data_IF_815784702499
#
_entry.id   IF_815784702499
#
_cell.length_a   1.000
_cell.length_b   1.000
_cell.length_c   1.000
_cell.angle_alpha   90.00
_cell.angle_beta   90.00
_cell.angle_gamma   90.00
#
_symmetry.space_group_name_H-M   'P 1'
#
loop_
_entity.id
_entity.type
_entity.pdbx_description
1 polymer ?
#
# COMPACT_ATOMS: atom_id res chain seq x y z
N UNK A 1 11.48 0.68 -3.02
CA UNK A 1 13.15 0.01 -3.99
C UNK A 1 12.94 -0.73 -4.85
N UNK A 2 12.49 -0.44 -6.21
CA UNK A 2 12.84 -1.46 -7.10
C UNK A 2 14.08 -1.95 -7.90
N UNK A 3 14.31 -3.27 -6.59
CA UNK A 3 15.82 -4.17 -7.12
C UNK A 3 15.58 -5.13 -8.16
N UNK A 4 16.27 -5.41 -9.21
CA UNK A 4 16.41 -6.50 -9.88
C UNK A 4 16.95 -7.64 -9.17
N UNK A 5 17.11 -7.31 -7.73
CA UNK A 5 18.27 -8.26 -7.57
C UNK A 5 17.55 -9.83 -6.16
N UNK A 6 17.68 -10.17 -6.00
CA UNK A 6 17.37 -11.61 -5.06
C UNK A 6 17.06 -11.02 -3.74
N UNK A 7 16.08 -11.49 -3.01
CA UNK A 7 15.61 -10.53 -1.31
C UNK A 7 16.67 -11.10 -0.36
N UNK A 8 17.34 -12.40 -0.72
CA UNK A 8 18.64 -12.02 -0.27
C UNK A 8 20.23 -11.14 -0.22
N UNK A 9 20.07 -10.36 -0.87
CA UNK A 9 20.51 -9.09 -1.52
C UNK A 9 20.06 -7.91 -0.73
N UNK A 10 19.04 -7.84 0.21
CA UNK A 10 18.46 -6.66 0.64
C UNK A 10 19.59 -6.60 2.10
N UNK A 11 19.78 -5.15 2.19
CA UNK A 11 20.29 -4.94 3.96
C UNK A 11 19.26 -3.98 4.56
N UNK A 12 18.39 -4.94 5.62
CA UNK A 12 17.32 -5.01 6.23
C UNK A 12 17.63 -4.94 8.05
N UNK A 13 19.18 -3.90 8.71
CA UNK A 13 19.33 -3.71 9.25
C UNK A 13 18.64 -2.71 10.07
N UNK A 14 17.86 -1.59 9.67
CA UNK A 14 17.28 -0.76 10.24
C UNK A 14 15.69 -0.95 9.31
N UNK A 15 15.26 -2.00 9.41
CA UNK A 15 14.09 -2.41 9.01
C UNK A 15 13.36 -2.76 9.68
N UNK A 16 11.66 -2.78 10.56
CA UNK A 16 11.53 -3.32 11.38
C UNK A 16 10.23 -4.13 10.66
N UNK A 17 9.83 -3.78 9.56
CA UNK A 17 8.60 -4.52 8.41
C UNK A 17 9.16 -4.29 6.90
N UNK A 18 9.11 -5.76 7.01
CA UNK A 18 9.09 -5.73 4.88
C UNK A 18 7.74 -6.44 4.29
N UNK A 19 6.83 -5.67 3.49
CA UNK A 19 5.47 -6.08 2.83
C UNK A 19 6.38 -6.87 1.44
N UNK A 20 5.70 -7.82 2.11
CA UNK A 20 5.72 -8.88 0.25
C UNK A 20 4.60 -8.46 -0.53
N UNK A 21 4.63 -7.66 -2.02
CA UNK A 21 3.63 -7.52 -2.23
C UNK A 21 3.25 -8.00 -4.17
N UNK A 22 2.11 -7.91 -4.51
CA UNK A 22 0.99 -8.85 -4.27
C UNK A 22 0.59 -9.84 -4.09
N UNK A 23 -0.35 -10.09 -3.25
CA UNK A 23 -1.34 -11.05 -4.09
C UNK A 23 -2.65 -10.96 -4.44
N UNK A 24 -3.58 -11.10 -4.66
CA UNK A 24 -4.88 -10.87 -5.13
C UNK A 24 -5.84 -11.93 -4.35
N UNK A 25 -7.16 -11.32 -4.42
CA UNK A 25 -8.41 -11.90 -3.90
C UNK A 25 -9.57 -11.99 -4.81
N UNK A 26 -9.90 -13.76 -4.70
CA UNK A 26 -11.17 -13.97 -5.53
C UNK A 26 -12.38 -14.05 -5.53
N UNK A 27 -13.42 -13.68 -6.28
CA UNK A 27 -14.76 -13.37 -5.17
C UNK A 27 -15.09 -14.08 -4.49
N UNK A 28 -14.83 -15.41 -4.10
CA UNK A 28 -15.39 -16.21 -3.29
C UNK A 28 -14.63 -15.68 -1.71
N UNK A 29 -13.65 -14.91 -2.05
CA UNK A 29 -12.97 -14.36 -0.92
C UNK A 29 -11.53 -15.45 -0.98
N UNK A 30 -11.22 -16.40 -1.52
CA UNK A 30 -9.91 -16.82 -1.49
C UNK A 30 -8.86 -16.38 -1.63
N UNK A 31 -7.38 -16.20 -1.45
CA UNK A 31 -6.60 -15.49 -1.58
C UNK A 31 -5.41 -16.10 -2.34
N UNK A 32 -4.94 -15.50 -3.34
CA UNK A 32 -3.62 -16.40 -4.53
C UNK A 32 -2.11 -15.22 -4.68
N UNK A 33 -1.28 -15.54 -5.15
CA UNK A 33 -0.04 -15.28 -5.53
C UNK A 33 -1.02 -14.61 -7.09
N UNK A 34 -0.28 -14.19 -7.76
CA UNK A 34 -0.64 -13.32 -8.88
C UNK A 34 0.62 -13.50 -9.82
N UNK A 35 2.40 -14.02 -9.29
CA UNK A 35 3.48 -14.53 -9.74
C UNK A 35 4.15 -15.72 -8.86
N UNK A 36 3.17 -17.23 -9.30
CA UNK A 36 3.59 -18.54 -8.46
C UNK A 36 4.97 -18.87 -8.84
N UNK A 37 5.42 -18.52 -9.75
CA UNK A 37 6.88 -18.81 -10.51
C UNK A 37 7.67 -18.11 -9.46
N UNK A 38 7.90 -16.48 -9.35
CA UNK A 38 8.45 -15.64 -8.24
C UNK A 38 8.16 -16.07 -7.04
N UNK A 39 7.06 -16.52 -6.78
CA UNK A 39 6.67 -17.04 -5.16
C UNK A 39 7.33 -17.63 -4.24
N UNK A 40 7.20 -18.95 -5.37
CA UNK A 40 7.30 -20.59 -4.71
C UNK A 40 8.28 -21.39 -5.92
N UNK A 41 8.78 -20.51 -6.93
CA UNK A 41 10.11 -21.50 -7.73
C UNK A 41 11.32 -20.98 -8.07
N UNK A 42 11.29 -19.57 -8.10
CA UNK A 42 12.47 -19.23 -8.57
C UNK A 42 13.86 -19.67 -7.89
N UNK A 43 14.84 -19.95 -8.10
CA UNK A 43 15.92 -20.21 -7.12
C UNK A 43 15.76 -22.07 -6.63
N UNK A 44 14.25 -22.50 -7.12
CA UNK A 44 14.17 -23.80 -6.83
C UNK A 44 12.70 -23.52 -5.40
N UNK A 45 12.83 -22.89 -4.54
CA UNK A 45 11.33 -22.64 -3.72
C UNK A 45 11.47 -21.07 -3.54
N UNK A 46 11.12 -21.01 -4.32
CA UNK A 46 10.77 -19.25 -4.43
C UNK A 46 11.21 -18.21 -3.66
N UNK A 47 10.94 -16.57 -3.88
CA UNK A 47 11.70 -15.83 -2.85
C UNK A 47 10.93 -15.97 -1.74
N UNK A 48 9.59 -16.47 -1.14
CA UNK A 48 8.72 -16.23 -0.29
C UNK A 48 9.41 -16.72 0.88
N UNK A 49 9.82 -17.89 0.23
CA UNK A 49 10.58 -19.16 1.07
C UNK A 49 12.37 -18.46 1.93
N UNK A 50 12.83 -17.66 0.39
CA UNK A 50 14.14 -17.19 0.50
C UNK A 50 14.11 -16.26 1.89
N UNK A 51 13.15 -15.42 1.88
CA UNK A 51 12.60 -14.10 2.82
C UNK A 51 12.26 -14.49 4.24
N UNK A 52 11.16 -15.67 4.16
CA UNK A 52 10.72 -16.05 5.48
C UNK A 52 11.76 -17.08 6.48
N UNK A 53 12.47 -17.79 5.37
CA UNK A 53 13.38 -19.20 6.32
C UNK A 53 14.46 -18.59 6.14
N UNK A 54 15.45 -17.98 5.35
CA UNK A 54 16.84 -17.70 4.85
C UNK A 54 17.36 -16.22 5.41
N UNK A 55 16.36 -15.28 4.65
CA UNK A 55 17.13 -13.72 5.05
C UNK A 55 16.26 -13.50 6.55
N UNK A 56 14.66 -13.70 6.78
CA UNK A 56 14.81 -13.05 7.90
C UNK A 56 15.32 -13.49 9.40
N UNK A 57 15.11 -14.60 9.82
CA UNK A 57 16.28 -15.03 10.50
C UNK A 57 17.73 -14.81 11.02
N UNK A 58 18.46 -13.63 9.87
CA UNK A 58 19.43 -13.20 9.97
C UNK A 58 19.46 -11.76 10.64
N UNK A 59 18.11 -11.07 10.66
CA UNK A 59 17.74 -9.66 11.29
C UNK A 59 16.74 -9.68 12.32
N UNK A 60 16.82 -9.99 13.96
CA UNK A 60 16.60 -10.31 15.01
C UNK A 60 15.62 -8.71 15.08
N UNK A 61 13.89 -9.12 15.13
CA UNK A 61 12.73 -8.01 14.89
C UNK A 61 12.44 -7.56 13.91
N UNK A 62 12.96 -8.14 12.40
CA UNK A 62 12.38 -8.01 11.24
C UNK A 62 10.95 -8.74 11.04
N UNK A 63 9.80 -8.03 10.85
CA UNK A 63 8.44 -8.30 10.11
C UNK A 63 8.41 -8.44 9.16
N UNK A 64 7.83 -9.28 8.72
CA UNK A 64 6.92 -9.73 7.34
C UNK A 64 5.34 -9.97 6.93
N UNK A 65 5.01 -9.11 6.26
CA UNK A 65 3.61 -9.19 6.26
C UNK A 65 3.11 -9.35 4.48
N UNK A 66 2.64 -10.14 4.54
CA UNK A 66 1.99 -10.32 2.82
C UNK A 66 0.75 -9.48 2.66
N UNK A 67 0.57 -8.56 1.48
CA UNK A 67 -0.26 -7.70 1.30
C UNK A 67 -1.05 -8.15 0.20
N UNK A 68 -2.28 -8.21 0.08
CA UNK A 68 -3.81 -8.18 -0.97
C UNK A 68 -3.89 -7.37 -1.14
N UNK A 69 -4.04 -6.96 -2.29
CA UNK A 69 -4.44 -6.04 -3.40
C UNK A 69 -3.50 -5.69 -3.80
N UNK A 70 -3.59 -3.73 -3.80
CA UNK A 70 -2.99 -3.05 -5.00
C UNK A 70 -3.53 -2.31 -5.74
N UNK A 71 -3.56 -1.30 -6.23
CA UNK A 71 -4.49 -0.59 -7.34
C UNK A 71 -4.53 -1.53 -8.55
N UNK A 72 -4.12 -2.29 -8.65
CA UNK A 72 -4.61 -2.96 -10.24
C UNK A 72 -5.59 -4.37 -9.52
N UNK A 73 -5.05 -5.34 -8.24
CA UNK A 73 -5.77 -5.71 -7.95
C UNK A 73 -7.13 -5.97 -7.02
N UNK A 74 -7.42 -4.97 -6.77
CA UNK A 74 -8.65 -4.72 -5.84
C UNK A 74 -9.87 -5.29 -6.16
N UNK A 75 -10.27 -5.21 -7.83
CA UNK A 75 -11.56 -5.03 -8.40
C UNK A 75 -12.69 -6.31 -7.14
N UNK A 76 -12.18 -7.38 -6.71
CA UNK A 76 -12.69 -8.29 -5.88
C UNK A 76 -13.39 -7.75 -4.54
N UNK A 77 -12.37 -6.92 -3.90
CA UNK A 77 -13.14 -6.86 -2.40
C UNK A 77 -14.03 -5.87 -1.93
N UNK A 78 -14.70 -5.75 -3.34
CA UNK A 78 -16.02 -5.13 -3.12
C UNK A 78 -16.67 -6.13 -2.60
N UNK A 79 -17.12 -7.21 -3.08
CA UNK A 79 -18.11 -8.35 -3.41
C UNK A 79 -17.41 -9.19 -1.84
N UNK A 80 -15.93 -9.15 -1.75
CA UNK A 80 -15.94 -10.08 -0.90
C UNK A 80 -16.38 -9.23 1.01
N UNK A 81 -15.83 -7.71 0.91
CA UNK A 81 -16.09 -7.19 1.98
C UNK A 81 -17.64 -7.11 2.76
N UNK A 82 -18.56 -7.19 1.28
CA UNK A 82 -20.06 -7.08 1.62
C UNK A 82 -20.48 -8.59 1.56
N UNK A 83 -19.75 -9.58 1.76
CA UNK A 83 -20.34 -10.83 1.80
C UNK A 83 -19.65 -11.43 3.33
N UNK A 84 -20.56 -11.89 4.25
CA UNK A 84 -20.23 -12.51 5.45
C UNK A 84 -19.35 -13.98 5.25
N UNK A 85 -19.78 -14.77 4.45
CA UNK A 85 -19.09 -15.71 4.13
C UNK A 85 -17.65 -15.52 3.32
N UNK A 86 -17.90 -14.57 2.35
CA UNK A 86 -16.05 -14.15 1.45
C UNK A 86 -15.83 -13.93 2.87
N UNK A 87 -15.79 -12.94 3.63
CA UNK A 87 -15.17 -12.33 4.60
C UNK A 87 -14.64 -13.93 5.10
N UNK A 88 -15.65 -14.48 5.72
CA UNK A 88 -14.63 -15.47 6.67
C UNK A 88 -13.77 -16.41 5.68
N UNK A 89 -14.15 -16.63 4.20
CA UNK A 89 -13.31 -17.22 3.11
C UNK A 89 -12.07 -16.76 3.32
N UNK A 90 -11.78 -15.30 3.37
CA UNK A 90 -10.43 -14.53 3.10
C UNK A 90 -9.86 -14.46 4.40
N UNK A 91 -10.57 -14.26 5.51
CA UNK A 91 -9.71 -14.21 6.88
C UNK A 91 -9.05 -15.55 7.19
N UNK A 92 -9.73 -16.61 6.65
CA UNK A 92 -8.98 -18.06 7.14
C UNK A 92 -8.10 -18.28 6.01
N UNK A 93 -8.12 -17.74 4.62
CA UNK A 93 -7.32 -18.18 3.57
C UNK A 93 -6.27 -16.92 3.82
N UNK A 94 -6.37 -15.94 4.63
CA UNK A 94 -5.29 -15.17 5.35
C UNK A 94 -4.60 -16.13 5.99
N UNK A 95 -5.02 -16.21 7.32
CA UNK A 95 -4.33 -17.20 8.38
C UNK A 95 -3.90 -18.22 8.02
N UNK A 96 -3.97 -19.11 7.07
CA UNK A 96 -3.68 -20.28 6.26
C UNK A 96 -1.88 -19.97 5.49
N UNK A 97 -2.06 -18.42 4.89
CA UNK A 97 -1.13 -18.18 4.26
C UNK A 97 -0.22 -17.40 5.25
N UNK A 98 0.09 -17.29 5.82
CA UNK A 98 0.43 -16.22 7.03
C UNK A 98 1.30 -17.54 7.59
N UNK A 99 0.63 -18.91 8.14
CA UNK A 99 0.76 -19.98 8.92
C UNK A 99 1.80 -20.61 7.88
N UNK A 100 1.41 -20.82 6.73
CA UNK A 100 2.44 -21.78 5.57
C UNK A 100 3.32 -21.17 5.43
N UNK A 101 3.33 -19.86 4.94
CA UNK A 101 4.56 -19.04 4.18
C UNK A 101 5.35 -18.51 5.55
N UNK A 102 5.11 -18.31 6.81
CA UNK A 102 5.98 -17.82 7.85
C UNK A 102 5.60 -16.59 7.83
N UNK A 103 5.70 -15.35 7.14
CA UNK A 103 4.78 -14.33 7.31
C UNK A 103 4.74 -13.89 8.88
N UNK A 104 4.55 -13.48 9.75
CA UNK A 104 3.78 -12.03 10.48
C UNK A 104 2.46 -11.59 10.70
N UNK A 105 1.88 -11.66 9.76
CA UNK A 105 0.99 -10.75 9.45
C UNK A 105 0.37 -11.23 7.94
N UNK A 106 -1.02 -9.68 7.50
CA UNK A 106 -1.49 -9.16 6.53
C UNK A 106 -1.48 -7.88 6.38
N UNK A 107 -1.15 -7.47 5.32
CA UNK A 107 -1.68 -5.70 4.85
C UNK A 107 -3.02 -6.07 3.50
N UNK A 108 -4.24 -5.50 4.14
CA UNK A 108 -4.81 -5.21 2.91
C UNK A 108 -4.13 -3.60 2.37
N UNK A 109 -4.14 -3.53 0.94
CA UNK A 109 -4.25 -2.42 -0.20
C UNK A 109 -5.31 -2.42 -0.80
N UNK A 110 -6.39 -1.79 -0.26
CA UNK A 110 -7.37 -0.93 -1.46
C UNK A 110 -7.70 0.20 -1.60
N UNK A 111 -8.11 0.68 -2.69
CA UNK A 111 -8.16 2.12 -2.91
C UNK A 111 -10.11 2.39 -2.66
N UNK A 112 -10.42 3.30 -1.70
CA UNK A 112 -11.62 3.52 -1.59
C UNK A 112 -11.65 5.09 -2.34
N UNK A 113 -13.24 4.95 -2.23
CA UNK A 113 -14.39 3.64 -1.70
C UNK A 113 -14.40 2.82 -2.85
N UNK A 114 -14.89 1.77 -3.01
CA UNK A 114 -14.34 0.36 -3.50
C UNK A 114 -14.73 0.48 -5.24
N UNK A 115 -13.73 -0.06 -5.89
CA UNK A 115 -13.70 0.08 -7.50
C UNK A 115 -14.73 -0.20 -7.92
N UNK A 116 -15.84 -1.27 -7.12
CA UNK A 116 -17.02 -1.45 -8.39
C UNK A 116 -17.90 -1.74 -7.00
N UNK A 117 -19.20 -1.51 -7.21
CA UNK A 117 -20.24 -2.10 -6.37
C UNK A 117 -20.49 -3.96 -5.95
N UNK A 118 -21.15 -4.21 -4.60
CA UNK A 118 -21.82 -3.10 -3.44
C UNK A 118 -20.19 -2.10 -2.78
N UNK A 119 -20.14 -0.42 -2.68
CA UNK A 119 -19.20 0.06 -2.68
C UNK A 119 -18.97 0.52 -1.20
N UNK A 120 -19.95 0.03 -0.35
CA UNK A 120 -20.30 0.68 0.85
C UNK A 120 -18.83 0.70 1.88
N UNK A 121 -18.24 1.78 2.35
CA UNK A 121 -17.34 2.22 3.03
C UNK A 121 -17.49 0.90 4.06
N UNK A 122 -18.23 0.91 5.02
CA UNK A 122 -18.64 0.00 5.90
C UNK A 122 -18.40 -1.45 6.09
N UNK A 123 -18.39 -2.00 5.19
CA UNK A 123 -17.71 -2.90 4.58
C UNK A 123 -16.16 -3.05 4.71
N UNK A 124 -15.42 -2.44 4.28
CA UNK A 124 -14.17 -2.64 5.01
C UNK A 124 -13.79 -2.71 6.22
N UNK A 125 -14.67 -1.59 7.34
CA UNK A 125 -14.78 -1.64 8.61
C UNK A 125 -14.80 -3.72 9.27
N UNK A 126 -15.94 -3.88 8.42
CA UNK A 126 -16.31 -5.21 8.82
C UNK A 126 -15.12 -6.43 8.65
N UNK A 127 -15.01 -6.30 7.15
CA UNK A 127 -13.50 -7.01 6.64
C UNK A 127 -12.74 -7.18 7.82
N UNK A 128 -12.36 -5.93 8.36
CA UNK A 128 -11.42 -6.05 8.85
C UNK A 128 -11.43 -6.48 10.37
N UNK A 129 -12.61 -6.31 10.49
CA UNK A 129 -13.24 -7.23 12.04
C UNK A 129 -13.22 -8.81 11.99
N UNK A 130 -13.71 -8.89 10.79
CA UNK A 130 -13.69 -10.45 10.11
C UNK A 130 -11.86 -11.46 10.35
N UNK A 131 -11.45 -10.50 9.70
CA UNK A 131 -9.59 -10.62 9.74
C UNK A 131 -9.42 -10.67 11.14
N UNK A 132 -9.28 -9.68 11.82
CA UNK A 132 -8.91 -9.61 13.06
C UNK A 132 -8.84 -11.08 14.23
N UNK A 133 -10.52 -10.66 13.71
CA UNK A 133 -10.96 -12.29 14.57
C UNK A 133 -10.35 -13.60 14.39
N UNK A 134 -9.83 -13.51 13.36
CA UNK A 134 -9.07 -15.00 12.91
C UNK A 134 -7.34 -15.11 13.03
N UNK A 135 -6.72 -13.28 12.98
CA UNK A 135 -5.11 -13.64 12.78
C UNK A 135 -5.05 -13.00 14.56
N UNK A 136 -5.62 -12.11 15.15
CA UNK A 136 -5.02 -11.69 16.75
C UNK A 136 -5.01 -12.98 17.34
N UNK A 137 -5.94 -13.96 17.68
CA UNK A 137 -5.78 -14.97 18.73
C UNK A 137 -4.68 -15.62 18.32
N UNK A 138 -3.77 -15.68 17.10
CA UNK A 138 -3.02 -16.62 16.82
C UNK A 138 -1.24 -15.92 16.69
N UNK A 139 -1.52 -14.45 17.41
CA UNK A 139 -0.44 -13.55 17.54
C UNK A 139 -0.31 -13.17 16.42
N UNK A 140 -0.89 -13.23 15.31
CA UNK A 140 -0.48 -12.11 13.76
C UNK A 140 -1.05 -10.51 13.93
N UNK A 141 -0.31 -10.20 12.92
CA UNK A 141 -0.58 -8.11 12.76
C UNK A 141 -1.47 -8.38 11.54
N UNK A 142 -2.28 -7.16 11.42
CA UNK A 142 -2.68 -6.55 10.27
C UNK A 142 -2.61 -5.14 10.18
N UNK A 143 -2.39 -4.61 9.17
CA UNK A 143 -2.14 -3.70 8.39
C UNK A 143 -2.64 -2.70 7.27
N UNK A 144 -3.05 -1.91 7.32
CA UNK A 144 -4.13 -1.38 6.08
C UNK A 144 -3.41 -0.18 5.66
N UNK A 145 -3.07 -0.33 4.47
CA UNK A 145 -2.29 1.04 3.40
C UNK A 145 -3.44 1.92 3.05
N UNK A 146 -3.52 3.45 2.98
CA UNK A 146 -4.46 4.12 3.47
C UNK A 146 -4.16 4.84 2.35
N UNK A 147 -5.29 5.95 1.79
CA UNK A 147 -4.67 7.54 0.78
C UNK A 147 -3.76 8.59 1.61
N UNK A 148 -3.31 9.54 0.76
CA UNK A 148 -2.67 10.49 1.57
C UNK A 148 -3.65 11.48 1.67
N UNK A 149 -4.99 11.52 1.15
CA UNK A 149 -6.22 12.58 1.96
C UNK A 149 -6.89 12.10 2.27
N UNK A 150 -7.50 10.56 2.49
CA UNK A 150 -8.24 9.68 3.80
C UNK A 150 -9.64 10.61 3.11
N UNK A 151 -10.07 10.76 2.25
CA UNK A 151 -10.85 11.59 1.43
C UNK A 151 -12.21 10.43 1.55
N UNK A 152 -11.97 9.34 1.12
CA UNK A 152 -12.94 7.94 0.93
C UNK A 152 -13.34 8.02 2.17
N UNK A 153 -12.67 7.78 3.69
CA UNK A 153 -13.36 7.61 4.54
C UNK A 153 -14.41 8.74 5.15
N UNK A 154 -15.81 8.13 4.48
CA UNK A 154 -16.63 9.45 4.61
C UNK A 154 -17.13 9.96 5.61
N UNK A 155 -16.63 9.86 6.77
CA UNK A 155 -16.46 10.24 8.10
C UNK A 155 -15.13 10.49 8.95
N UNK A 156 -15.20 10.94 9.83
CA UNK A 156 -14.12 11.00 10.86
C UNK A 156 -13.66 9.70 11.53
N UNK A 157 -15.01 9.24 11.98
CA UNK A 157 -15.63 7.96 12.65
C UNK A 157 -15.41 6.75 11.83
N UNK A 158 -15.38 6.84 10.57
CA UNK A 158 -15.03 5.83 9.95
C UNK A 158 -13.75 5.68 9.92
N UNK A 159 -12.64 6.47 9.77
CA UNK A 159 -11.12 5.91 10.09
C UNK A 159 -10.82 5.72 11.17
N UNK A 160 -11.31 6.36 12.46
CA UNK A 160 -10.73 6.04 13.92
C UNK A 160 -11.71 4.26 13.97
N UNK A 161 -12.89 4.46 13.63
CA UNK A 161 -12.99 2.51 13.86
C UNK A 161 -12.14 1.97 12.95
N UNK A 162 -11.69 2.03 11.59
CA UNK A 162 -10.74 1.03 10.72
C UNK A 162 -10.23 1.25 11.55
N UNK A 163 -8.97 2.43 12.14
CA UNK A 163 -7.79 1.90 12.59
C UNK A 163 -8.42 1.34 14.08
N UNK A 164 -8.84 1.05 14.66
CA UNK A 164 -9.25 -0.09 15.85
C UNK A 164 -9.33 -1.38 15.59
N UNK A 165 -9.11 -1.80 14.42
CA UNK A 165 -8.97 -3.16 13.55
C UNK A 165 -8.03 -3.27 13.07
N UNK A 166 -6.90 -2.31 12.84
CA UNK A 166 -5.50 -2.77 12.51
C UNK A 166 -4.67 -2.40 13.62
N UNK A 167 -3.39 -2.78 13.59
CA UNK A 167 -2.03 -2.68 14.23
C UNK A 167 -1.60 -1.16 13.99
N UNK A 168 -1.74 -0.79 12.16
CA UNK A 168 -1.15 0.28 11.85
C UNK A 168 -1.74 0.61 10.67
N UNK A 169 -1.76 2.06 10.57
CA UNK A 169 -2.02 2.60 8.81
C UNK A 169 -0.68 2.96 8.14
N UNK A 170 -0.63 2.06 7.01
CA UNK A 170 0.90 2.97 6.22
C UNK A 170 -0.06 3.74 5.13
N UNK A 171 0.30 5.28 5.21
CA UNK A 171 -0.33 6.44 4.77
C UNK A 171 0.35 6.55 3.45
N UNK A 172 -0.08 6.50 2.39
CA UNK A 172 1.08 6.23 1.02
C UNK A 172 0.66 7.58 0.86
N UNK A 173 1.52 8.38 1.73
CA UNK A 173 2.13 9.98 1.73
C UNK A 173 2.57 10.42 0.73
N UNK A 174 2.25 10.28 -0.68
CA UNK A 174 3.18 10.96 -1.96
C UNK A 174 1.75 10.31 -3.20
N UNK A 175 2.12 11.42 -4.01
CA UNK A 175 1.45 11.49 -5.23
C UNK A 175 0.56 12.07 -5.61
N UNK A 176 0.89 13.37 -4.32
CA UNK A 176 0.48 14.88 -4.08
C UNK A 176 0.00 15.41 -5.21
N UNK A 177 1.20 15.34 -6.54
CA UNK A 177 0.97 15.45 -7.72
C UNK A 177 1.55 14.57 -8.86
N UNK A 178 0.66 15.09 -9.78
CA UNK A 178 1.24 14.22 -10.82
C UNK A 178 1.08 14.83 -12.34
N UNK A 179 1.45 13.82 -13.41
CA UNK A 179 0.36 13.95 -14.64
C UNK A 179 -0.87 14.25 -15.23
N UNK A 180 -1.75 14.10 -14.01
CA UNK A 180 -3.50 14.65 -13.80
C UNK A 180 -3.40 16.03 -13.58
N UNK A 181 -2.65 17.15 -12.78
CA UNK A 181 -2.74 18.26 -12.43
C UNK A 181 -2.56 18.82 -13.95
N UNK A 182 -2.74 20.10 -13.60
CA UNK A 182 -2.47 21.12 -15.01
C UNK A 182 -1.22 22.04 -14.51
N UNK A 183 -0.45 22.02 -13.49
CA UNK A 183 0.43 22.40 -13.37
C UNK A 183 1.68 20.94 -12.68
N UNK A 184 2.90 21.93 -12.79
CA UNK A 184 3.95 20.91 -12.21
C UNK A 184 3.88 21.10 -10.50
N UNK A 185 4.14 20.11 -9.93
CA UNK A 185 4.37 20.08 -8.43
C UNK A 185 5.04 19.25 -7.64
N UNK A 186 5.38 19.50 -6.70
CA UNK A 186 6.01 18.14 -5.47
C UNK A 186 5.20 17.11 -5.27
N UNK A 187 6.02 15.85 -5.58
CA UNK A 187 5.36 14.56 -5.36
C UNK A 187 4.94 14.57 -3.79
N UNK A 188 5.46 15.00 -2.63
CA UNK A 188 5.27 14.94 -1.65
C UNK A 188 5.41 16.36 -0.39
N UNK A 189 5.42 17.04 -0.76
CA UNK A 189 5.72 18.50 -0.34
C UNK A 189 5.23 18.28 1.39
N UNK A 190 6.61 18.03 2.14
CA UNK A 190 6.42 18.20 3.67
C UNK A 190 5.15 19.34 4.33
N UNK A 191 5.09 20.75 3.63
CA UNK A 191 4.50 22.00 3.97
C UNK A 191 3.84 22.34 2.68
N UNK A 192 2.66 23.15 2.97
CA UNK A 192 2.05 23.69 1.69
C UNK A 192 3.41 24.85 1.20
N UNK A 193 2.99 24.96 -0.18
CA UNK A 193 3.86 25.72 -0.59
C UNK A 193 3.38 27.20 -0.95
N UNK A 194 3.45 28.34 -0.52
CA UNK A 194 3.24 29.55 -0.54
C UNK A 194 3.58 29.98 -2.31
N UNK A 195 2.21 30.15 -2.68
CA UNK A 195 2.31 30.80 -4.46
C UNK A 195 2.26 29.49 -5.13
N UNK A 196 2.05 28.59 -4.47
CA UNK A 196 1.42 27.27 -5.33
C UNK A 196 0.37 27.39 -6.96
N UNK A 197 0.55 27.19 -8.08
CA UNK A 197 -0.73 27.73 -9.29
C UNK A 197 -1.94 26.79 -9.19
N UNK A 198 -1.44 25.90 -8.32
CA UNK A 198 -2.32 25.00 -8.29
C UNK A 198 -3.42 25.22 -7.15
N UNK A 199 -2.58 26.43 -6.62
CA UNK A 199 -3.83 26.93 -5.20
C UNK A 199 -3.81 26.40 -4.06
N UNK A 200 -4.06 24.65 -4.13
CA UNK A 200 -4.20 23.73 -2.86
C UNK A 200 -4.23 22.82 -2.87
N UNK A 201 -2.80 22.17 -2.79
CA UNK A 201 -1.84 20.77 -3.32
C UNK A 201 -2.16 20.77 -1.49
N UNK A 202 -2.03 19.53 -1.49
CA UNK A 202 -1.96 18.81 0.47
C UNK A 202 -0.15 18.59 0.31
N UNK A 203 -0.16 19.06 1.78
CA UNK A 203 0.82 18.39 2.29
C UNK A 203 0.99 17.67 2.94
N UNK A 204 2.67 16.79 3.75
CA UNK A 204 2.50 15.99 4.52
C UNK A 204 1.93 16.30 5.89
N UNK A 205 2.42 17.13 6.20
CA UNK A 205 1.93 17.95 7.61
C UNK A 205 0.04 18.00 7.94
N UNK A 206 -0.63 18.75 6.39
CA UNK A 206 -1.90 18.05 6.65
C UNK A 206 -2.58 16.75 6.40
N UNK A 207 -1.66 15.98 5.92
CA UNK A 207 -2.14 14.47 5.72
C UNK A 207 -1.96 14.38 7.30
N UNK A 208 -1.08 14.36 7.94
CA UNK A 208 -0.94 13.67 9.37
C UNK A 208 -2.33 14.21 10.31
N UNK A 209 -1.99 15.58 10.40
CA UNK A 209 -3.24 16.13 11.00
C UNK A 209 -4.88 16.09 10.80
N UNK A 210 -4.98 15.81 9.08
CA UNK A 210 -6.54 15.36 8.94
C UNK A 210 -6.60 13.66 9.92
N UNK A 211 -5.92 12.71 9.76
CA UNK A 211 -6.05 11.86 10.58
C UNK A 211 -5.78 11.82 11.90
N UNK A 212 -5.28 12.28 12.49
CA UNK A 212 -5.28 12.89 13.87
C UNK A 212 -6.88 13.17 14.16
N UNK A 213 -6.89 14.55 13.72
CA UNK A 213 -8.23 15.28 13.91
C UNK A 213 -9.53 14.54 13.74
N UNK A 214 -9.25 13.42 12.92
CA UNK A 214 -10.21 12.17 12.24
C UNK A 214 -10.36 11.13 13.70
N UNK A 215 -9.52 11.73 14.60
CA UNK A 215 -9.71 10.21 15.65
C UNK A 215 -8.83 9.36 15.47
N UNK A 216 -7.86 8.92 15.03
CA UNK A 216 -6.64 8.21 14.75
C UNK A 216 -5.30 8.56 15.25
N UNK A 217 -4.86 7.42 16.81
CA UNK A 217 -3.71 8.07 17.40
C UNK A 217 -2.49 7.84 16.91
N UNK A 218 -1.70 8.85 16.72
CA UNK A 218 -0.19 9.15 16.15
C UNK A 218 0.43 8.02 16.19
N UNK A 219 0.37 7.32 16.94
CA UNK A 219 1.22 6.34 17.38
C UNK A 219 1.18 4.88 16.20
N UNK A 220 -0.16 5.04 15.89
CA UNK A 220 -0.74 4.11 14.45
C UNK A 220 -0.31 4.36 13.37
N UNK A 221 0.28 5.64 12.95
CA UNK A 221 0.05 6.24 11.59
C UNK A 221 1.63 6.08 11.36
N UNK A 222 1.92 4.68 10.40
CA UNK A 222 3.24 4.94 9.63
C UNK A 222 3.30 6.08 7.98
N UNK A 223 4.30 6.57 8.00
CA UNK A 223 4.04 7.62 6.92
C UNK A 223 5.10 7.40 5.29
N UNK A 224 4.73 7.24 4.62
CA UNK A 224 4.81 6.35 3.55
C UNK A 224 5.95 7.68 2.94
N UNK A 225 7.07 7.24 2.34
CA UNK A 225 7.97 7.69 1.81
C UNK A 225 8.21 7.19 0.29
N UNK A 226 7.92 8.06 -0.69
CA UNK A 226 8.38 7.50 -2.21
C UNK A 226 10.00 7.75 -2.26
N UNK A 227 9.89 6.57 -2.70
CA UNK A 227 11.43 6.64 -3.44
C UNK A 227 11.32 6.31 -5.45
N UNK A 228 10.89 7.16 -5.41
CA UNK A 228 11.27 7.24 -6.88
C UNK A 228 10.23 8.80 -7.28
N UNK A 229 10.28 9.71 -8.49
CA UNK A 229 9.73 10.46 -8.89
C UNK A 229 8.65 10.89 -9.73
N UNK A 230 7.99 11.68 -10.01
CA UNK A 230 6.81 11.94 -11.02
C UNK A 230 7.76 12.78 -12.38
N UNK A 231 7.80 12.27 -13.63
CA UNK A 231 7.93 13.59 -14.29
C UNK A 231 7.19 14.06 -14.81
N UNK A 232 7.39 15.20 -15.52
CA UNK A 232 6.44 16.05 -16.47
C UNK A 232 7.11 16.46 -17.74
N UNK A 233 6.31 15.80 -19.35
CA UNK A 233 7.07 16.51 -19.93
C UNK A 233 6.65 17.88 -20.35
N UNK A 234 7.75 18.73 -20.97
CA UNK A 234 6.81 20.01 -21.21
C UNK A 234 7.04 19.88 -23.13
N UNK A 235 5.96 19.36 -23.33
CA UNK A 235 5.86 20.08 -25.45
C UNK A 235 6.59 21.09 -25.63
N UNK A 236 6.62 22.26 -25.07
CA UNK A 236 6.93 23.68 -26.04
C UNK A 236 8.71 23.36 -25.73
N UNK A 237 9.23 22.22 -25.30
CA UNK A 237 10.51 22.36 -25.32
C UNK A 237 11.45 21.43 -26.67
N UNK A 238 10.59 20.77 -27.63
CA UNK A 238 11.04 20.08 -28.85
C UNK A 238 11.78 21.19 -29.87
N UNK A 239 10.93 22.25 -29.69
CA UNK A 239 11.89 22.87 -30.93
C UNK A 239 13.06 23.18 -30.41
N UNK A 240 13.40 23.78 -29.06
CA UNK A 240 15.00 24.68 -28.26
C UNK A 240 15.91 23.39 -28.57
N UNK A 241 15.45 21.91 -29.11
CA UNK A 241 17.23 21.60 -29.03
C UNK A 241 17.01 20.68 -30.18
N UNK A 242 16.32 20.64 -31.41
CA UNK A 242 16.37 20.77 -32.51
C UNK A 242 17.21 21.81 -33.36
N UNK A 243 16.60 22.66 -32.66
CA UNK A 243 17.05 24.08 -33.67
C UNK A 243 18.80 24.64 -33.03
N UNK A 244 19.20 24.12 -32.09
CA UNK A 244 20.76 23.84 -31.80
C UNK A 244 21.67 22.69 -32.50
N UNK A 245 20.98 21.70 -32.81
CA UNK A 245 21.97 20.41 -33.61
C UNK A 245 21.66 20.80 -35.01
N UNK A 246 20.97 21.92 -35.83
CA UNK A 246 20.86 22.15 -37.22
C UNK A 246 21.97 23.47 -36.83
N UNK A 247 22.21 24.46 -36.51
CA UNK A 247 22.74 25.33 -35.95
C UNK A 247 24.74 25.18 -35.75
N UNK A 248 24.76 23.53 -35.26
CA UNK A 248 26.77 23.50 -34.90
C UNK A 248 26.74 22.09 -36.34
N UNK A 249 26.12 22.64 -37.31
CA UNK A 249 26.72 21.94 -38.44
C UNK A 249 27.34 22.54 -39.66
N UNK A 250 28.31 23.47 -39.09
CA UNK A 250 29.01 24.32 -40.13
C UNK A 250 30.07 23.71 -40.50
#
# INVERSE_FOLDING_TARGET
MYSRGSVSSLNLTNVSVLYWAFWTVNADGSIRSVDQWADFQVNGNGSIYELNQIVKPKYPGLKTMLTIGGWTLSSNFSAVAASEQARATFAQSCLDAVGKYGFDGIEIDVSLPFPSPPNDPTNLASLLTTLRSKLTPEGHLISLAVSATGSEYVSSSSIACIAQQTDWLNILAYDLAGSWDAYTGFLAPLERIQGDPAGSRWSLSEVVDKYVSSGVDRSKLALGVAMYGRSVRDESRREYLCSRLDNQRV
#
